data_IF_929571573513
#
_entry.id   IF_929571573513
#
_cell.length_a   1.000
_cell.length_b   1.000
_cell.length_c   1.000
_cell.angle_alpha   90.00
_cell.angle_beta   90.00
_cell.angle_gamma   90.00
#
_symmetry.space_group_name_H-M   'P 1'
#
loop_
_entity.id
_entity.type
_entity.pdbx_description
1 polymer ?
#
# COMPACT_ATOMS: atom_id res chain seq x y z
N UNK A 1 8.33 -2.43 -3.17
CA UNK A 1 8.38 -4.12 -2.50
C UNK A 1 7.58 -4.93 -2.47
N UNK A 2 8.46 -6.09 -2.55
CA UNK A 2 7.66 -7.56 -2.43
C UNK A 2 6.83 -7.56 -1.45
N UNK A 3 5.78 -8.04 -1.78
CA UNK A 3 4.54 -8.48 -0.82
C UNK A 3 5.21 -9.17 0.18
N UNK A 4 5.51 -10.17 0.06
CA UNK A 4 6.52 -11.16 0.54
C UNK A 4 7.22 -11.13 1.81
N UNK A 5 7.82 -9.88 1.40
CA UNK A 5 9.13 -8.93 2.27
C UNK A 5 7.93 -8.35 3.56
N UNK A 6 6.86 -7.43 2.86
CA UNK A 6 6.17 -7.00 4.20
C UNK A 6 5.38 -7.52 4.94
N UNK A 7 5.12 -9.31 4.59
CA UNK A 7 4.46 -10.47 5.32
C UNK A 7 5.98 -10.81 6.61
N UNK A 8 7.01 -10.76 6.21
CA UNK A 8 8.35 -11.38 7.26
C UNK A 8 8.40 -9.98 8.27
N UNK A 9 8.05 -8.55 7.79
CA UNK A 9 8.39 -7.41 8.73
C UNK A 9 7.17 -7.72 9.34
N UNK A 10 5.96 -7.47 9.05
CA UNK A 10 4.91 -7.18 9.81
C UNK A 10 4.73 -7.44 11.41
N UNK A 11 5.14 -8.90 11.70
CA UNK A 11 5.10 -9.13 13.38
C UNK A 11 6.33 -8.91 14.34
N UNK A 12 7.18 -7.91 13.47
CA UNK A 12 7.81 -7.33 14.55
C UNK A 12 7.76 -5.35 14.72
N UNK A 13 7.04 -5.13 13.88
CA UNK A 13 6.29 -3.78 13.45
C UNK A 13 5.53 -3.35 15.32
N UNK A 14 5.76 -2.49 15.84
CA UNK A 14 4.56 -1.67 16.59
C UNK A 14 3.38 -1.26 16.07
N UNK A 15 3.60 -0.41 14.80
CA UNK A 15 2.04 0.13 13.96
C UNK A 15 2.44 -0.12 12.86
N UNK A 16 2.28 0.49 11.73
CA UNK A 16 2.08 -0.14 10.34
C UNK A 16 1.11 1.46 9.79
N UNK A 17 2.45 2.43 9.25
CA UNK A 17 2.35 3.94 8.57
C UNK A 17 2.57 3.75 6.95
N UNK A 18 1.80 4.52 6.22
CA UNK A 18 1.74 4.91 4.97
C UNK A 18 2.16 6.71 4.66
N UNK A 19 2.88 6.53 3.82
CA UNK A 19 3.45 7.67 3.36
C UNK A 19 3.09 7.91 1.74
N UNK A 20 2.93 8.84 1.30
CA UNK A 20 2.71 9.39 -0.31
C UNK A 20 4.36 9.58 -0.28
N UNK A 21 3.74 9.64 -1.93
CA UNK A 21 4.89 9.55 -2.56
C UNK A 21 6.36 10.87 -2.39
N UNK A 22 5.19 12.15 -1.85
CA UNK A 22 5.59 13.23 -1.05
C UNK A 22 6.48 12.87 -0.20
N UNK A 23 6.51 12.56 0.74
CA UNK A 23 6.62 12.08 1.98
C UNK A 23 6.34 12.18 3.18
N UNK A 24 4.63 12.83 2.56
CA UNK A 24 3.89 12.99 3.74
C UNK A 24 3.26 12.27 3.90
N UNK A 25 2.98 11.93 5.40
CA UNK A 25 2.40 10.69 6.01
C UNK A 25 0.62 10.55 6.26
N UNK A 26 0.17 8.94 5.53
CA UNK A 26 -0.73 8.80 5.86
C UNK A 26 -1.00 9.28 7.11
N UNK A 27 -2.53 9.67 7.64
CA UNK A 27 -3.45 10.14 9.49
C UNK A 27 -2.93 8.71 9.56
N UNK A 28 -3.06 8.18 10.65
CA UNK A 28 -2.72 7.19 11.84
C UNK A 28 -4.27 6.70 11.70
N UNK A 29 -5.43 7.08 11.20
CA UNK A 29 -6.57 6.76 11.70
C UNK A 29 -7.29 6.09 10.34
N UNK A 30 -6.68 5.98 9.12
CA UNK A 30 -6.90 5.55 7.96
C UNK A 30 -7.10 4.22 7.89
N UNK A 31 -8.10 3.66 6.93
CA UNK A 31 -9.25 2.32 6.97
C UNK A 31 -8.24 2.19 5.81
N UNK A 32 -7.99 0.64 5.35
CA UNK A 32 -8.29 -0.33 4.03
C UNK A 32 -9.04 -0.82 3.70
N UNK A 33 -9.75 0.22 2.85
CA UNK A 33 -11.09 -0.27 2.24
C UNK A 33 -10.77 -1.48 1.18
N UNK A 34 -9.75 -1.56 0.36
CA UNK A 34 -9.66 -2.45 -1.02
C UNK A 34 -8.45 -2.70 -0.90
N UNK A 35 -8.10 -4.26 -0.95
CA UNK A 35 -6.46 -4.39 -1.22
C UNK A 35 -6.99 -5.11 -2.77
N UNK A 36 -6.13 -4.86 -3.86
CA UNK A 36 -6.61 -4.78 -4.95
C UNK A 36 -4.90 -5.48 -5.52
N UNK A 37 -4.99 -6.31 -7.02
CA UNK A 37 -3.90 -6.66 -7.57
C UNK A 37 -4.22 -6.20 -9.06
N UNK A 38 -3.16 -5.22 -9.50
CA UNK A 38 -3.19 -4.91 -10.62
C UNK A 38 -2.26 -5.45 -11.59
N UNK A 39 -2.86 -6.02 -12.86
CA UNK A 39 -1.71 -6.46 -13.80
C UNK A 39 -1.53 -5.39 -15.01
N UNK A 40 -0.63 -4.82 -15.25
CA UNK A 40 -1.04 -4.28 -16.53
C UNK A 40 0.27 -4.56 -18.03
N UNK A 41 -0.24 -4.92 -19.38
CA UNK A 41 0.58 -4.71 -19.96
C UNK A 41 0.66 -3.95 -20.69
N UNK A 42 1.30 -2.99 -21.15
CA UNK A 42 1.52 -1.89 -22.00
C UNK A 42 2.53 -1.16 -22.86
N UNK A 43 2.60 -0.92 -23.43
CA UNK A 43 4.15 0.26 -23.93
C UNK A 43 4.27 1.41 -23.67
N UNK A 44 5.69 1.23 -23.50
CA UNK A 44 5.91 3.12 -23.03
C UNK A 44 6.53 3.85 -24.04
N UNK A 45 6.87 5.11 -23.89
CA UNK A 45 7.21 6.04 -25.15
C UNK A 45 8.45 5.61 -25.59
N UNK A 46 9.06 4.32 -25.45
CA UNK A 46 10.28 3.84 -26.16
C UNK A 46 10.17 2.78 -26.43
N UNK A 47 8.69 2.49 -26.81
CA UNK A 47 8.37 1.24 -27.88
C UNK A 47 8.47 -0.03 -26.90
N UNK A 48 8.48 -0.12 -26.16
CA UNK A 48 8.91 -1.10 -25.14
C UNK A 48 7.81 -1.81 -24.23
N UNK A 49 7.83 -3.33 -24.71
CA UNK A 49 6.56 -3.70 -24.01
C UNK A 49 6.92 -4.73 -22.38
N UNK A 50 6.04 -3.53 -21.62
CA UNK A 50 6.11 -3.75 -20.51
C UNK A 50 4.91 -4.50 -19.27
N UNK A 51 5.53 -5.59 -18.57
CA UNK A 51 4.48 -6.28 -17.71
C UNK A 51 4.81 -5.60 -16.66
N UNK A 52 3.39 -4.98 -15.69
CA UNK A 52 3.33 -4.88 -14.46
C UNK A 52 2.84 -5.50 -13.39
N UNK A 53 3.20 -6.21 -12.62
CA UNK A 53 2.18 -6.80 -11.59
C UNK A 53 2.40 -5.90 -10.30
N UNK A 54 1.50 -5.09 -9.86
CA UNK A 54 1.39 -4.46 -8.36
C UNK A 54 0.02 -5.12 -7.11
N UNK A 55 0.44 -4.92 -6.08
CA UNK A 55 -0.97 -4.93 -5.12
C UNK A 55 -1.00 -3.26 -4.66
N UNK A 56 -2.24 -3.03 -4.67
CA UNK A 56 -2.78 -1.95 -4.82
C UNK A 56 -3.60 -1.32 -3.09
N UNK A 57 -3.65 -0.88 -2.42
CA UNK A 57 -4.53 -0.70 -1.19
C UNK A 57 -4.74 0.92 -1.31
N UNK A 58 -6.26 0.60 -0.97
CA UNK A 58 -7.45 1.87 -1.66
C UNK A 58 -7.04 2.41 0.56
N UNK A 59 -7.20 3.28 0.49
CA UNK A 59 -6.82 4.27 1.76
C UNK A 59 -8.37 5.23 2.01
N UNK A 60 -9.06 4.93 3.19
CA UNK A 60 -9.71 6.34 3.49
C UNK A 60 -9.40 6.76 4.95
N UNK A 61 -9.63 8.00 4.80
CA UNK A 61 -9.75 8.70 6.25
C UNK A 61 -10.98 8.99 6.48
N UNK A 62 -11.10 8.77 7.63
CA UNK A 62 -12.53 8.71 8.49
C UNK A 62 -12.20 9.29 9.67
N UNK A 63 -13.67 9.65 10.33
CA UNK A 63 -13.46 10.79 11.95
C UNK A 63 -13.15 9.83 12.90
N UNK A 64 -13.19 8.33 12.51
CA UNK A 64 -12.91 7.25 13.71
C UNK A 64 -10.96 7.12 14.22
N UNK A 65 -11.35 8.33 15.13
CA UNK A 65 -9.40 8.38 15.60
C UNK A 65 -9.05 7.16 16.28
N UNK A 66 -9.93 6.27 16.80
CA UNK A 66 -9.61 4.97 17.94
C UNK A 66 -9.07 3.84 17.00
N UNK A 67 -9.31 3.86 15.85
CA UNK A 67 -9.51 2.70 14.54
C UNK A 67 -8.11 2.84 14.23
N UNK A 68 -7.09 1.54 14.77
CA UNK A 68 -5.83 1.80 14.06
C UNK A 68 -5.41 0.60 13.68
N UNK A 69 -4.79 0.29 12.55
CA UNK A 69 -4.42 -0.56 11.86
C UNK A 69 -2.90 -1.54 12.38
N UNK A 70 -3.49 -2.61 13.23
CA UNK A 70 -2.74 -3.49 14.04
C UNK A 70 -1.63 -4.57 13.02
N UNK A 71 -0.19 -4.33 13.52
CA UNK A 71 0.57 -5.63 12.18
C UNK A 71 0.17 -6.84 13.21
N UNK A 72 -0.22 -7.44 12.82
CA UNK A 72 -0.20 -9.57 12.83
C UNK A 72 0.59 -10.30 12.56
#
# INVERSE_FOLDING_TARGET
MKLSKIKEMLPTLENVEFQLENGTPVPEHFHVTEVGQINKNFIDCGGVIRNEKVVNFQLWNANDYEHRLKPG
#
